data_IF_769113779545
#
_entry.id   IF_769113779545
#
_cell.length_a   1.000
_cell.length_b   1.000
_cell.length_c   1.000
_cell.angle_alpha   90.00
_cell.angle_beta   90.00
_cell.angle_gamma   90.00
#
_symmetry.space_group_name_H-M   'P 1'
#
loop_
_entity.id
_entity.type
_entity.pdbx_description
1 polymer ?
#
# COMPACT_ATOMS: atom_id res chain seq x y z
N UNK A 1 7.00 -14.10 4.07
CA UNK A 1 7.45 -12.78 4.41
C UNK A 1 5.70 -12.09 4.20
N UNK A 2 5.03 -11.33 5.41
CA UNK A 2 3.88 -10.84 5.50
C UNK A 2 4.67 -9.04 4.70
N UNK A 3 3.98 -8.95 3.86
CA UNK A 3 3.85 -7.33 3.24
C UNK A 3 3.74 -6.39 4.38
N UNK A 4 4.09 -5.23 4.55
CA UNK A 4 4.37 -3.80 5.07
C UNK A 4 3.69 -2.49 3.68
N UNK A 5 3.29 -1.43 4.63
CA UNK A 5 2.83 -0.46 3.85
C UNK A 5 4.07 0.14 3.16
N UNK A 6 4.10 0.95 1.95
CA UNK A 6 5.78 1.29 1.39
C UNK A 6 5.34 2.43 2.11
N UNK A 7 6.67 3.18 1.62
CA UNK A 7 6.52 4.78 1.88
C UNK A 7 5.20 5.66 0.41
N UNK A 8 4.88 4.60 -0.34
CA UNK A 8 4.17 5.34 -1.12
C UNK A 8 2.56 5.12 -0.82
N UNK A 9 2.57 3.95 -0.73
CA UNK A 9 1.07 3.68 0.02
C UNK A 9 0.62 4.65 1.23
N UNK A 10 1.46 4.92 2.40
CA UNK A 10 1.72 5.65 3.74
C UNK A 10 1.32 7.02 2.74
N UNK A 11 2.15 7.62 1.62
CA UNK A 11 1.64 9.23 0.42
C UNK A 11 0.39 8.89 0.02
N UNK A 12 -0.18 8.14 -0.18
CA UNK A 12 -1.69 7.68 -0.97
C UNK A 12 -2.61 7.92 -0.15
N UNK A 13 -2.30 7.85 1.31
CA UNK A 13 -3.46 7.90 2.17
C UNK A 13 -3.44 8.88 3.06
N UNK A 14 -2.32 9.73 3.15
CA UNK A 14 -2.38 10.90 3.53
C UNK A 14 -2.81 11.96 2.51
N UNK A 15 -2.43 11.48 1.50
CA UNK A 15 -3.76 12.45 0.04
C UNK A 15 -4.99 12.52 0.29
N UNK A 16 -5.69 12.02 1.37
CA UNK A 16 -6.93 11.35 1.38
C UNK A 16 -7.32 12.22 3.03
N UNK A 17 -6.46 11.28 4.05
CA UNK A 17 -6.72 11.88 5.08
C UNK A 17 -5.42 12.97 5.70
N UNK A 18 -6.98 14.34 5.60
CA UNK A 18 -6.27 15.70 6.26
C UNK A 18 -5.73 15.66 7.45
N UNK A 19 -4.60 16.15 7.42
CA UNK A 19 -3.08 16.21 8.57
C UNK A 19 -3.69 17.69 9.31
N UNK A 20 -3.91 17.28 10.90
CA UNK A 20 -4.31 18.06 12.01
C UNK A 20 -3.15 17.87 13.12
N UNK A 21 -2.80 19.26 13.28
CA UNK A 21 -1.97 18.78 14.11
C UNK A 21 -1.90 19.23 15.61
N UNK A 22 -2.98 19.77 15.55
CA UNK A 22 -3.46 19.91 17.36
C UNK A 22 -4.86 19.02 17.06
N UNK A 23 -5.08 18.41 18.55
CA UNK A 23 -5.97 17.50 18.83
C UNK A 23 -7.29 18.56 18.91
N UNK A 24 -8.50 17.45 17.90
CA UNK A 24 -9.98 18.56 18.16
C UNK A 24 -10.76 17.50 17.97
N UNK A 25 -12.00 18.09 18.02
CA UNK A 25 -13.58 17.11 18.38
C UNK A 25 -14.00 16.88 16.85
N UNK A 26 -14.74 16.10 16.71
CA UNK A 26 -15.02 16.01 14.74
C UNK A 26 -16.67 16.44 15.53
N UNK A 27 -16.87 15.98 16.92
CA UNK A 27 -18.40 16.19 17.08
C UNK A 27 -18.63 16.65 18.53
N UNK A 28 -18.67 17.79 19.54
CA UNK A 28 -18.85 18.01 20.65
C UNK A 28 -18.98 16.66 21.25
N UNK A 29 -20.15 15.80 21.27
CA UNK A 29 -19.97 14.42 21.67
C UNK A 29 -19.06 14.12 21.81
N UNK A 30 -18.13 13.95 20.93
CA UNK A 30 -17.34 12.49 21.22
C UNK A 30 -16.95 12.25 22.46
N UNK A 31 -16.39 11.04 22.53
CA UNK A 31 -15.42 10.97 23.90
C UNK A 31 -14.32 10.94 23.74
N UNK A 32 -13.45 10.67 22.60
CA UNK A 32 -12.17 11.11 22.34
C UNK A 32 -11.53 12.49 21.57
N UNK A 33 -10.58 13.21 21.54
CA UNK A 33 -10.11 13.59 20.49
C UNK A 33 -9.39 12.62 19.35
N UNK A 34 -9.68 13.36 18.29
CA UNK A 34 -9.03 13.15 16.99
C UNK A 34 -7.81 14.20 16.56
N UNK A 35 -6.45 13.60 16.22
CA UNK A 35 -5.66 14.43 16.22
C UNK A 35 -4.40 13.51 14.70
N UNK A 36 -3.52 14.31 14.15
CA UNK A 36 -2.40 13.91 13.21
C UNK A 36 -3.74 13.61 11.80
N UNK A 37 -3.54 12.32 10.93
CA UNK A 37 -4.15 11.76 9.78
C UNK A 37 -6.01 10.88 10.64
N UNK A 38 -6.30 11.31 11.02
CA UNK A 38 -7.69 11.02 11.92
C UNK A 38 -7.35 9.72 13.08
N UNK A 39 -6.48 10.07 13.50
CA UNK A 39 -6.46 8.70 15.00
C UNK A 39 -7.25 9.55 15.87
N UNK A 40 -8.07 8.32 16.55
CA UNK A 40 -8.95 9.05 17.98
C UNK A 40 -8.63 7.61 18.90
N UNK A 41 -8.65 8.23 19.81
CA UNK A 41 -8.05 7.12 20.79
C UNK A 41 -8.06 7.96 22.38
N UNK A 42 -7.99 7.02 23.48
CA UNK A 42 -7.70 8.01 24.76
C UNK A 42 -6.81 8.35 25.36
N UNK A 43 -5.59 8.41 24.12
CA UNK A 43 -4.34 8.52 24.42
C UNK A 43 -4.42 10.18 23.91
N UNK A 44 -4.74 10.64 23.08
CA UNK A 44 -5.14 11.97 22.59
C UNK A 44 -5.90 12.79 23.55
N UNK A 45 -5.19 13.72 24.03
CA UNK A 45 -6.00 14.53 25.27
C UNK A 45 -6.20 16.03 24.60
N UNK A 46 -6.74 16.81 25.17
CA UNK A 46 -7.27 17.94 25.23
C UNK A 46 -5.96 18.93 24.62
N UNK A 47 -5.77 19.93 24.15
CA UNK A 47 -4.94 20.73 23.39
C UNK A 47 -3.70 20.00 22.90
N UNK A 48 -3.58 18.49 23.17
CA UNK A 48 -2.41 17.78 22.58
C UNK A 48 -2.08 18.28 20.81
N UNK A 49 -0.61 18.75 20.63
CA UNK A 49 -0.30 18.94 19.54
C UNK A 49 1.18 17.94 18.94
N UNK A 50 1.22 17.86 18.05
CA UNK A 50 2.41 16.47 17.18
C UNK A 50 2.98 17.18 15.84
N UNK A 51 4.18 16.87 15.36
CA UNK A 51 4.91 17.30 14.45
C UNK A 51 4.11 16.12 13.28
N UNK A 52 4.44 16.15 12.45
CA UNK A 52 3.68 15.32 11.09
C UNK A 52 4.31 14.03 11.33
N UNK A 53 5.98 14.04 11.75
CA UNK A 53 6.34 13.07 11.98
C UNK A 53 5.39 12.06 12.98
N UNK A 54 5.34 12.41 14.17
CA UNK A 54 3.99 11.62 15.01
C UNK A 54 2.98 11.73 14.24
N UNK A 55 2.45 12.43 13.88
CA UNK A 55 1.46 12.23 13.16
C UNK A 55 0.94 11.04 11.98
N UNK A 56 2.50 10.75 11.02
CA UNK A 56 2.54 10.06 9.92
C UNK A 56 2.84 8.12 10.70
N UNK A 57 3.47 8.48 12.17
CA UNK A 57 3.59 7.13 13.26
C UNK A 57 2.80 6.67 13.37
N UNK A 58 2.08 7.82 14.19
CA UNK A 58 0.30 7.19 14.72
C UNK A 58 -0.74 6.56 13.52
N UNK A 59 -0.46 7.28 12.46
CA UNK A 59 -1.40 6.64 10.74
C UNK A 59 -0.60 5.23 10.59
N UNK A 60 0.31 4.92 10.54
CA UNK A 60 1.11 3.54 10.52
C UNK A 60 0.89 2.22 11.48
N UNK A 61 0.19 3.31 13.24
CA UNK A 61 -0.20 2.12 14.23
C UNK A 61 -1.73 2.09 13.70
N UNK A 62 -2.63 2.93 13.39
CA UNK A 62 -3.81 2.75 12.63
C UNK A 62 -3.66 2.17 11.74
N UNK A 63 -3.25 1.87 10.60
CA UNK A 63 -2.91 1.23 9.76
C UNK A 63 -3.01 -0.37 10.10
N UNK A 64 -2.77 -1.06 11.24
CA UNK A 64 -2.09 -2.31 11.40
C UNK A 64 -3.35 -3.26 11.42
N UNK A 65 -4.70 -2.83 10.95
CA UNK A 65 -5.98 -3.52 11.05
C UNK A 65 -5.96 -3.80 10.06
N UNK A 66 -5.69 -2.89 9.20
CA UNK A 66 -6.08 -2.74 7.81
C UNK A 66 -4.84 -3.60 7.14
N UNK A 67 -3.58 -3.86 7.22
CA UNK A 67 -3.03 -4.40 6.99
C UNK A 67 -2.68 -5.71 7.28
N UNK A 68 -2.98 -6.29 8.53
CA UNK A 68 -3.72 -7.63 9.00
C UNK A 68 -5.01 -8.58 7.69
N UNK A 69 -5.56 -7.40 7.46
CA UNK A 69 -6.95 -7.50 6.68
C UNK A 69 -6.28 -7.89 5.31
N UNK A 70 -5.07 -7.40 4.73
CA UNK A 70 -4.82 -7.51 3.39
C UNK A 70 -3.88 -8.89 3.21
N UNK A 71 -2.86 -8.77 4.40
CA UNK A 71 -2.38 -10.10 4.45
C UNK A 71 -2.78 -11.49 4.97
N UNK A 72 -4.11 -11.40 5.16
CA UNK A 72 -4.60 -12.58 4.86
C UNK A 72 -5.25 -13.19 4.06
N UNK A 73 -5.36 -12.92 2.67
CA UNK A 73 -5.32 -12.67 1.66
C UNK A 73 -3.94 -13.17 0.88
N UNK A 74 -2.42 -12.86 1.03
CA UNK A 74 -1.56 -12.79 0.45
C UNK A 74 -1.07 -14.00 0.27
N UNK A 75 -1.37 -15.40 0.71
CA UNK A 75 -0.71 -16.74 0.64
C UNK A 75 -1.65 -16.94 -0.70
N UNK A 76 -2.52 -16.32 -1.17
CA UNK A 76 -3.60 -17.01 -2.01
C UNK A 76 -3.07 -15.52 -3.42
N UNK A 77 -3.02 -14.79 -3.24
CA UNK A 77 -3.08 -14.01 -4.53
C UNK A 77 -1.16 -13.16 -4.64
N UNK A 78 -0.30 -13.34 -3.69
CA UNK A 78 0.69 -12.87 -3.78
C UNK A 78 0.98 -11.53 -4.24
N UNK A 79 0.36 -10.48 -3.38
CA UNK A 79 0.59 -9.42 -3.61
C UNK A 79 1.51 -8.46 -4.29
N UNK A 80 2.00 -7.88 -5.29
CA UNK A 80 3.29 -6.88 -4.99
C UNK A 80 2.87 -5.76 -4.31
N UNK A 81 3.85 -5.11 -4.15
CA UNK A 81 4.08 -4.23 -3.53
C UNK A 81 3.22 -2.80 -3.32
N UNK A 82 2.87 -2.42 -5.06
CA UNK A 82 1.71 -1.74 -5.29
C UNK A 82 0.40 -1.80 -4.66
N UNK A 83 0.17 -3.46 -5.02
CA UNK A 83 -1.20 -4.07 -4.73
C UNK A 83 -1.01 -4.03 -3.23
N UNK A 84 -0.42 -4.07 -2.25
CA UNK A 84 -0.77 -4.25 -1.23
C UNK A 84 -1.27 -3.32 -0.83
N UNK A 85 -0.53 -1.94 -0.88
CA UNK A 85 -0.38 -0.76 -0.50
C UNK A 85 -1.96 -0.23 -0.91
N UNK A 86 -2.48 -0.23 -2.27
CA UNK A 86 -3.67 0.34 -3.26
C UNK A 86 -4.81 -0.74 -1.98
N UNK A 87 -4.38 -1.62 -1.74
CA UNK A 87 -5.64 -2.45 -0.91
C UNK A 87 -5.54 -2.17 0.67
N UNK A 88 -4.24 -1.82 0.93
CA UNK A 88 -4.44 -1.21 2.66
C UNK A 88 -5.00 0.56 2.83
N UNK A 89 -4.66 1.18 1.37
CA UNK A 89 -5.51 2.56 1.70
C UNK A 89 -7.22 2.29 1.42
N UNK A 90 -7.22 1.15 0.47
CA UNK A 90 -9.06 0.90 0.06
C UNK A 90 -9.53 0.42 1.92
N UNK A 91 -8.50 -0.78 2.36
CA UNK A 91 -9.01 -1.31 3.54
C UNK A 91 -9.08 -0.50 4.75
N UNK A 92 -8.54 0.83 5.04
CA UNK A 92 -8.48 1.52 5.80
C UNK A 92 -9.64 2.60 5.90
N UNK A 93 -10.26 2.98 4.42
CA UNK A 93 -11.55 3.96 4.26
C UNK A 93 -12.57 2.93 4.31
N UNK A 94 -12.53 1.66 4.20
CA UNK A 94 -14.14 0.74 3.82
C UNK A 94 -14.07 -0.09 5.10
N UNK A 95 -12.77 -0.37 5.74
CA UNK A 95 -13.21 -1.60 7.00
C UNK A 95 -12.01 -2.72 6.77
N UNK A 96 -12.05 -3.26 5.33
CA UNK A 96 -11.62 -5.02 5.21
C UNK A 96 -11.86 -4.95 3.43
N UNK A 97 -11.02 -5.81 3.16
CA UNK A 97 -11.64 -6.34 1.90
C UNK A 97 -12.40 -7.56 1.47
N UNK A 98 -12.92 -8.19 2.20
CA UNK A 98 -13.59 -9.40 2.30
C UNK A 98 -14.41 -9.36 0.57
N UNK A 99 -15.29 -8.21 0.84
CA UNK A 99 -16.47 -8.00 -0.31
C UNK A 99 -16.23 -7.72 -1.45
N UNK A 100 -14.50 -6.88 -1.36
CA UNK A 100 -14.22 -6.58 -2.33
C UNK A 100 -13.31 -8.24 -3.02
N UNK A 101 -12.81 -8.97 -2.72
CA UNK A 101 -12.14 -10.35 -2.99
C UNK A 101 -13.37 -11.51 -3.33
N UNK A 102 -14.57 -11.04 -3.22
CA UNK A 102 -15.67 -12.02 -2.40
C UNK A 102 -14.80 -13.31 -1.92
N UNK A 103 -14.36 -13.47 -0.89
CA UNK A 103 -14.10 -14.12 -0.07
C UNK A 103 -12.37 -14.68 -0.50
N UNK A 104 -12.15 -14.22 -1.51
CA UNK A 104 -10.98 -14.82 -2.16
C UNK A 104 -11.10 -15.62 -3.46
N UNK A 105 -12.75 -15.02 -3.81
CA UNK A 105 -13.07 -16.10 -5.23
C UNK A 105 -12.87 -15.35 -6.48
N UNK A 106 -12.54 -13.89 -6.66
CA UNK A 106 -12.28 -13.05 -7.82
C UNK A 106 -10.84 -12.95 -8.27
N UNK A 107 -10.07 -12.96 -9.55
CA UNK A 107 -8.94 -12.58 -9.78
C UNK A 107 -8.52 -11.15 -9.68
N UNK A 108 -7.09 -10.94 -9.29
CA UNK A 108 -6.70 -9.54 -9.35
C UNK A 108 -7.38 -8.36 -10.14
N UNK A 109 -7.86 -8.94 -11.41
CA UNK A 109 -7.96 -8.11 -12.69
C UNK A 109 -9.27 -7.68 -12.02
N UNK A 110 -10.53 -8.62 -11.73
CA UNK A 110 -11.96 -8.09 -11.15
C UNK A 110 -12.00 -7.59 -9.59
N UNK A 111 -10.63 -7.87 -9.03
CA UNK A 111 -10.67 -6.71 -7.88
C UNK A 111 -10.08 -5.35 -8.15
N UNK A 112 -9.48 -5.31 -9.28
CA UNK A 112 -8.85 -3.91 -9.83
C UNK A 112 -9.95 -3.23 -10.03
N UNK A 113 -11.10 -3.63 -10.99
CA UNK A 113 -12.75 -3.02 -11.76
C UNK A 113 -13.37 -2.87 -10.17
N UNK A 114 -13.45 -3.89 -9.24
CA UNK A 114 -14.58 -3.78 -7.88
C UNK A 114 -14.16 -2.69 -7.65
N UNK A 115 -12.82 -2.26 -7.01
CA UNK A 115 -12.18 -0.77 -6.57
C UNK A 115 -13.34 0.10 -6.98
N UNK A 116 -13.18 0.21 -8.16
CA UNK A 116 -13.99 1.98 -8.59
C UNK A 116 -15.79 1.82 -8.43
N UNK A 117 -16.44 0.30 -8.07
CA UNK A 117 -17.69 0.38 -7.51
C UNK A 117 -17.73 1.34 -6.07
N UNK A 118 -16.48 1.04 -5.20
CA UNK A 118 -17.15 1.61 -3.85
C UNK A 118 -16.98 2.89 -3.59
N UNK A 119 -18.13 4.04 -4.57
CA UNK A 119 -18.21 5.75 -4.33
C UNK A 119 -18.86 6.05 -3.76
N UNK A 120 -19.65 4.85 -3.34
CA UNK A 120 -20.74 5.68 -2.16
C UNK A 120 -20.70 5.77 -0.92
N UNK A 121 -21.69 7.08 -0.01
CA UNK A 121 -21.52 7.10 1.46
C UNK A 121 -23.22 6.99 1.19
N UNK A 122 -23.93 6.35 2.08
CA UNK A 122 -25.73 5.98 2.15
C UNK A 122 -26.40 6.53 1.06
N UNK A 123 -25.47 5.28 0.00
CA UNK A 123 -26.39 5.42 -1.40
C UNK A 123 -25.70 6.34 -2.38
N UNK A 124 -25.51 7.61 -2.19
CA UNK A 124 -25.27 8.73 -2.93
C UNK A 124 -23.66 8.61 -3.16
N UNK A 125 -23.00 8.80 -4.39
CA UNK A 125 -21.74 9.21 -4.76
C UNK A 125 -21.26 9.96 -4.05
N UNK A 126 -19.91 9.53 -3.89
CA UNK A 126 -19.42 11.34 -3.34
C UNK A 126 -18.00 11.40 -4.33
N UNK A 127 -17.73 12.66 -4.84
CA UNK A 127 -16.55 12.93 -5.78
C UNK A 127 -14.92 12.81 -5.19
N UNK A 128 -14.97 12.49 -3.62
CA UNK A 128 -14.32 12.56 -2.78
C UNK A 128 -13.39 10.81 -3.14
N UNK A 129 -14.64 10.24 -2.77
CA UNK A 129 -14.43 8.30 -2.73
C UNK A 129 -14.60 8.22 -4.90
N UNK A 130 -14.40 8.65 -5.77
CA UNK A 130 -14.60 8.13 -6.74
C UNK A 130 -12.96 8.85 -6.95
N UNK A 131 -12.40 9.84 -6.62
CA UNK A 131 -10.72 10.20 -6.87
C UNK A 131 -10.31 9.30 -6.25
N UNK A 132 -10.32 8.97 -5.00
CA UNK A 132 -9.80 7.77 -3.82
C UNK A 132 -9.43 6.52 -5.02
N UNK A 133 -10.78 5.91 -5.30
CA UNK A 133 -10.69 4.68 -6.27
C UNK A 133 -9.93 5.07 -7.06
N UNK A 134 -9.82 5.70 -8.12
CA UNK A 134 -9.33 5.74 -9.13
C UNK A 134 -7.63 5.46 -8.93
N UNK A 135 -7.27 6.64 -7.92
CA UNK A 135 -5.67 6.48 -7.71
C UNK A 135 -5.26 4.90 -6.80
N UNK A 136 -6.08 4.72 -5.89
CA UNK A 136 -6.19 3.00 -5.50
C UNK A 136 -6.10 2.23 -6.64
N UNK A 137 -6.72 2.15 -7.50
CA UNK A 137 -6.82 1.01 -8.32
C UNK A 137 -5.77 1.63 -9.67
N UNK A 138 -5.51 2.86 -10.16
CA UNK A 138 -4.27 3.35 -10.65
C UNK A 138 -2.69 2.55 -9.91
N UNK A 139 -2.79 2.64 -8.56
CA UNK A 139 -1.47 2.31 -7.98
C UNK A 139 -1.67 0.50 -7.95
N UNK A 140 -2.63 -0.06 -7.90
CA UNK A 140 -2.82 -1.79 -7.85
C UNK A 140 -2.39 -1.89 -9.45
N UNK A 141 -2.67 -1.52 -9.79
CA UNK A 141 -2.30 -1.58 -11.91
C UNK A 141 -0.77 -1.14 -12.41
N UNK A 142 -0.34 -0.73 -11.34
CA UNK A 142 1.08 -0.29 -11.37
C UNK A 142 1.91 -1.27 -11.11
N UNK A 143 2.85 -2.07 -12.47
CA UNK A 143 3.46 -2.55 -12.02
C UNK A 143 4.85 -2.41 -11.08
N UNK A 144 5.40 -3.27 -10.44
CA UNK A 144 6.91 -3.16 -9.21
C UNK A 144 7.81 -3.25 -10.09
N UNK A 145 8.70 -2.58 -10.30
CA UNK A 145 9.68 -2.38 -11.22
C UNK A 145 10.84 -3.01 -9.51
N UNK A 146 11.12 -4.41 -9.96
CA UNK A 146 12.03 -5.12 -8.86
C UNK A 146 13.42 -3.98 -8.89
N UNK A 147 13.84 -3.81 -7.58
CA UNK A 147 15.25 -3.01 -8.05
C UNK A 147 16.94 -3.38 -8.52
N UNK A 148 17.08 -2.93 -9.04
CA UNK A 148 18.62 -3.79 -9.69
C UNK A 148 19.17 -4.17 -8.82
N UNK A 149 19.02 -4.04 -7.95
CA UNK A 149 20.10 -4.58 -6.41
C UNK A 149 19.45 -5.91 -6.18
N UNK A 150 18.09 -5.95 -6.02
CA UNK A 150 17.29 -7.10 -6.43
C UNK A 150 17.00 -8.30 -7.06
N UNK A 151 17.53 -7.59 -8.35
CA UNK A 151 17.44 -8.74 -9.75
C UNK A 151 18.79 -8.84 -9.44
N UNK A 152 19.91 -8.24 -8.79
CA UNK A 152 21.24 -8.91 -8.96
C UNK A 152 21.46 -9.67 -7.76
N UNK A 153 20.64 -9.73 -6.72
CA UNK A 153 20.71 -10.78 -5.71
C UNK A 153 20.13 -11.92 -6.30
N UNK A 154 19.18 -11.88 -7.05
CA UNK A 154 18.00 -13.04 -7.54
C UNK A 154 19.21 -13.86 -8.95
N UNK A 155 20.02 -13.40 -9.13
CA UNK A 155 21.00 -13.71 -10.48
C UNK A 155 22.09 -14.56 -9.54
N UNK A 156 22.17 -14.28 -8.34
CA UNK A 156 23.20 -14.68 -7.46
C UNK A 156 22.50 -16.15 -7.09
N UNK A 157 21.55 -16.05 -6.89
CA UNK A 157 20.59 -16.82 -6.76
C UNK A 157 19.76 -18.04 -7.47
N UNK A 158 20.64 -17.71 -8.90
CA UNK A 158 20.35 -18.68 -10.15
C UNK A 158 19.45 -18.11 -10.88
N UNK A 159 18.29 -17.51 -10.64
CA UNK A 159 16.89 -17.54 -10.63
C UNK A 159 17.13 -16.96 -11.92
N UNK A 160 18.03 -16.48 -12.75
CA UNK A 160 17.65 -15.87 -13.80
C UNK A 160 18.52 -16.59 -15.01
N UNK A 161 18.91 -17.95 -14.27
CA UNK A 161 20.05 -18.53 -15.48
C UNK A 161 21.39 -18.52 -15.77
N UNK A 162 21.81 -18.58 -16.66
CA UNK A 162 23.31 -18.43 -16.60
C UNK A 162 24.01 -18.03 -17.90
N UNK A 163 24.95 -17.32 -18.59
CA UNK A 163 25.34 -16.63 -19.51
C UNK A 163 24.96 -16.48 -19.84
N UNK A 164 24.59 -16.10 -21.73
CA UNK A 164 23.78 -15.38 -22.43
C UNK A 164 21.94 -15.82 -22.38
N UNK A 165 22.05 -17.05 -21.57
CA UNK A 165 20.50 -17.06 -21.62
C UNK A 165 19.87 -16.11 -20.24
N UNK A 166 20.77 -15.71 -19.19
CA UNK A 166 20.63 -14.55 -18.14
C UNK A 166 20.61 -13.40 -18.84
N UNK A 167 21.48 -12.86 -19.74
CA UNK A 167 21.42 -11.68 -20.49
C UNK A 167 20.23 -11.27 -20.96
N UNK A 168 19.59 -12.36 -21.86
CA UNK A 168 18.14 -12.40 -22.14
C UNK A 168 16.94 -12.25 -21.72
N UNK A 169 16.79 -13.06 -20.93
CA UNK A 169 16.29 -13.10 -19.65
C UNK A 169 16.01 -11.71 -18.96
N UNK A 170 16.73 -10.99 -18.69
CA UNK A 170 16.86 -9.49 -18.30
C UNK A 170 16.02 -8.47 -19.11
N UNK A 171 16.74 -8.70 -20.19
CA UNK A 171 16.32 -7.13 -21.55
C UNK A 171 14.77 -7.69 -21.62
N UNK A 172 14.79 -9.11 -21.62
CA UNK A 172 12.75 -9.38 -21.93
C UNK A 172 12.25 -9.34 -20.75
N UNK A 173 12.52 -9.34 -19.74
CA UNK A 173 11.83 -8.67 -18.59
C UNK A 173 12.27 -7.00 -18.27
N UNK A 174 12.76 -6.46 -19.09
CA UNK A 174 13.07 -4.80 -18.82
C UNK A 174 14.21 -4.22 -18.12
N UNK A 175 15.43 -4.97 -17.60
CA UNK A 175 16.24 -4.35 -17.27
C UNK A 175 17.45 -4.32 -18.03
N UNK A 176 18.11 -3.49 -17.44
CA UNK A 176 19.56 -3.09 -18.04
C UNK A 176 20.25 -4.74 -17.33
N UNK A 177 20.88 -5.38 -17.84
CA UNK A 177 21.61 -6.74 -18.36
C UNK A 177 23.18 -6.01 -17.74
N UNK A 178 23.93 -5.21 -18.09
CA UNK A 178 24.61 -4.54 -18.16
C UNK A 178 25.02 -3.93 -16.49
N UNK A 179 24.01 -3.11 -16.13
CA UNK A 179 23.97 -2.54 -14.74
C UNK A 179 23.26 -3.38 -13.79
N UNK A 180 22.78 -4.57 -13.83
CA UNK A 180 22.43 -5.94 -12.80
C UNK A 180 24.11 -6.44 -12.93
N UNK A 181 24.87 -6.85 -14.16
CA UNK A 181 25.90 -7.46 -13.98
C UNK A 181 27.09 -6.71 -13.02
N UNK A 182 26.92 -5.32 -12.88
CA UNK A 182 28.01 -4.82 -12.43
C UNK A 182 27.77 -4.71 -11.16
N UNK A 183 26.33 -4.96 -10.56
CA UNK A 183 26.16 -5.04 -9.05
C UNK A 183 25.92 -6.40 -8.73
N UNK A 184 26.31 -7.36 -9.44
CA UNK A 184 26.21 -8.63 -9.02
C UNK A 184 28.33 -8.88 -9.00
N UNK A 185 28.61 -8.13 -9.71
CA UNK A 185 30.26 -8.27 -9.85
C UNK A 185 30.74 -7.37 -8.30
N UNK A 186 30.02 -6.49 -7.70
CA UNK A 186 30.20 -5.68 -6.95
C UNK A 186 29.80 -6.58 -5.52
N UNK A 187 28.52 -7.79 -5.73
CA UNK A 187 28.07 -7.97 -4.16
C UNK A 187 29.52 -9.12 -4.18
N UNK A 188 30.18 -9.75 -5.19
CA UNK A 188 30.98 -10.87 -5.14
C UNK A 188 32.52 -10.87 -4.76
N UNK A 189 32.48 -9.26 -4.59
CA UNK A 189 33.73 -8.98 -4.30
C UNK A 189 34.20 -9.57 -2.76
#
# INVERSE_FOLDING_TARGET
MSLKISAEGINLIKSFEGLRLNAYKVSPRDKYYTIGYGHYGADVTKNMKITELIATELLKEDLAKAEKHVNSYDKKYHWTQNEYDALVSFAYNVGNIHQLTAFGTRSKTTIANKILQYTKSNGTVLQGLVRRRNKEQKLFLTPVSVSYETIAKEVIAGKWGNGSARRKALIKAGYDATLVQQLVNEMLR
#
